data_IF_713138169061
#
_entry.id   IF_713138169061
#
_cell.length_a   1.000
_cell.length_b   1.000
_cell.length_c   1.000
_cell.angle_alpha   90.00
_cell.angle_beta   90.00
_cell.angle_gamma   90.00
#
_symmetry.space_group_name_H-M   'P 1'
#
loop_
_entity.id
_entity.type
_entity.pdbx_description
1 polymer ?
#
# COMPACT_ATOMS: atom_id res chain seq x y z
N UNK A 1 -21.91 -17.56 7.78
CA UNK A 1 -22.43 -17.44 6.13
C UNK A 1 -22.13 -15.98 5.90
N UNK A 2 -20.88 -15.52 5.59
CA UNK A 2 -19.82 -14.28 5.35
C UNK A 2 -20.97 -14.25 3.81
N UNK A 3 -21.61 -13.35 3.74
CA UNK A 3 -21.92 -13.04 2.27
C UNK A 3 -21.08 -12.05 1.77
N UNK A 4 -20.37 -12.91 0.50
CA UNK A 4 -19.37 -12.17 -0.19
C UNK A 4 -20.16 -11.19 -0.92
N UNK A 5 -19.96 -9.97 -1.30
CA UNK A 5 -20.44 -9.33 -2.34
C UNK A 5 -20.84 -9.77 -3.52
N UNK A 6 -21.76 -11.01 -3.97
CA UNK A 6 -21.53 -10.82 -5.77
C UNK A 6 -21.23 -10.34 -6.62
N UNK A 7 -19.69 -10.49 -6.77
CA UNK A 7 -19.44 -9.37 -7.51
C UNK A 7 -19.65 -9.82 -9.19
N UNK A 8 -20.65 -9.14 -9.91
CA UNK A 8 -21.12 -9.35 -11.32
C UNK A 8 -19.70 -8.75 -11.85
N UNK A 9 -19.31 -9.78 -13.19
CA UNK A 9 -18.77 -9.19 -13.99
C UNK A 9 -18.85 -7.54 -14.70
N UNK A 10 -19.17 -6.55 -13.89
CA UNK A 10 -18.67 -5.08 -14.67
C UNK A 10 -17.83 -4.86 -13.94
N UNK A 11 -16.60 -4.90 -14.14
CA UNK A 11 -15.28 -4.88 -13.68
C UNK A 11 -14.85 -3.01 -13.16
N UNK A 12 -15.69 -2.22 -12.29
CA UNK A 12 -15.31 -0.98 -12.56
C UNK A 12 -14.59 -1.11 -11.25
N UNK A 13 -13.22 -0.96 -11.54
CA UNK A 13 -11.97 -1.13 -11.11
C UNK A 13 -12.36 -0.69 -9.85
N UNK A 14 -12.54 -1.25 -8.88
CA UNK A 14 -13.10 -0.05 -7.30
C UNK A 14 -11.73 0.18 -6.75
N UNK A 15 -11.67 1.19 -6.52
CA UNK A 15 -10.89 1.85 -6.22
C UNK A 15 -10.82 2.40 -4.83
N UNK A 16 -10.10 2.08 -3.54
CA UNK A 16 -10.54 2.23 -2.05
C UNK A 16 -9.46 2.93 -1.04
N UNK A 17 -10.16 3.22 -0.46
CA UNK A 17 -9.00 4.09 0.59
C UNK A 17 -9.20 3.56 2.10
N UNK A 18 -10.22 2.99 1.93
CA UNK A 18 -10.63 2.22 3.11
C UNK A 18 -9.58 1.19 3.51
N UNK A 19 -8.79 0.65 4.72
CA UNK A 19 -8.18 -0.01 5.06
C UNK A 19 -8.69 -1.40 6.27
N UNK A 20 -8.20 -2.46 6.41
CA UNK A 20 -8.63 -3.32 7.04
C UNK A 20 -7.28 -4.21 7.66
N UNK A 21 -7.46 -4.74 8.82
CA UNK A 21 -6.46 -5.49 9.20
C UNK A 21 -7.00 -6.74 9.77
N UNK A 22 -6.31 -7.96 9.43
CA UNK A 22 -7.14 -9.22 10.33
C UNK A 22 -6.34 -9.77 11.51
N UNK A 23 -7.13 -10.07 13.16
CA UNK A 23 -6.94 -9.82 13.90
C UNK A 23 -6.62 -11.54 13.83
N UNK A 24 -5.98 -11.94 14.21
CA UNK A 24 -6.03 -13.60 14.20
C UNK A 24 -5.89 -14.09 15.48
N UNK A 25 -5.83 -13.29 16.74
CA UNK A 25 -6.07 -14.00 17.97
C UNK A 25 -8.37 -13.74 17.79
N UNK A 26 -9.06 -12.89 17.14
CA UNK A 26 -10.39 -13.19 17.01
C UNK A 26 -11.41 -13.59 16.29
N UNK A 27 -10.10 -13.87 14.90
CA UNK A 27 -10.32 -14.55 13.65
C UNK A 27 -11.50 -13.77 12.93
N UNK A 28 -11.21 -11.90 13.22
CA UNK A 28 -12.42 -10.98 12.43
C UNK A 28 -11.21 -9.96 12.04
N UNK A 29 -12.01 -9.41 10.60
CA UNK A 29 -11.31 -8.32 10.53
C UNK A 29 -11.47 -7.03 11.18
N UNK A 30 -11.26 -6.27 11.52
CA UNK A 30 -11.03 -4.67 11.90
C UNK A 30 -10.77 -3.26 11.02
N UNK A 31 -11.57 -2.24 11.39
CA UNK A 31 -11.51 -1.39 10.34
C UNK A 31 -10.11 -0.45 10.98
N UNK A 32 -9.03 0.35 9.60
CA UNK A 32 -7.91 0.59 10.08
C UNK A 32 -8.12 2.02 9.84
N UNK A 33 -7.17 3.05 9.78
CA UNK A 33 -7.26 4.18 9.51
C UNK A 33 -7.27 4.20 7.94
N UNK A 34 -7.97 5.34 7.14
CA UNK A 34 -8.09 4.93 5.69
C UNK A 34 -6.67 6.31 5.49
N UNK A 35 -6.49 5.52 3.47
CA UNK A 35 -5.77 5.77 3.45
C UNK A 35 -6.34 7.56 2.95
N UNK A 36 -5.16 8.26 2.61
CA UNK A 36 -5.39 9.78 1.88
C UNK A 36 -5.91 9.68 0.42
N UNK A 37 -5.25 8.50 -0.09
CA UNK A 37 -5.89 8.90 -1.75
C UNK A 37 -6.58 7.34 -1.82
N UNK A 38 -7.46 7.31 -2.71
CA UNK A 38 -8.03 5.99 -3.24
C UNK A 38 -6.65 5.09 -4.47
N UNK A 39 -6.82 4.00 -3.98
CA UNK A 39 -5.89 3.33 -4.58
C UNK A 39 -6.06 1.93 -4.98
N UNK A 40 -5.77 1.50 -6.17
CA UNK A 40 -6.37 -0.34 -6.31
C UNK A 40 -4.80 -0.57 -7.17
N UNK A 41 -4.38 -1.94 -6.87
CA UNK A 41 -3.38 -2.43 -8.20
C UNK A 41 -1.92 -1.97 -7.17
N UNK A 42 -2.26 -1.49 -6.10
CA UNK A 42 -0.99 -0.67 -5.50
C UNK A 42 0.06 -1.91 -4.72
N UNK A 43 0.91 -1.71 -4.83
CA UNK A 43 2.43 -2.62 -3.71
C UNK A 43 2.18 -2.22 -2.49
N UNK A 44 2.39 -2.88 -1.81
CA UNK A 44 2.11 -3.19 -0.25
C UNK A 44 3.60 -3.82 0.16
N UNK A 45 4.34 -3.16 1.25
CA UNK A 45 5.43 -3.57 2.12
C UNK A 45 5.58 -3.34 3.32
N UNK A 46 5.57 -3.91 4.30
CA UNK A 46 6.03 -4.24 5.63
C UNK A 46 8.05 -4.30 5.98
N UNK A 47 8.09 -2.67 6.17
CA UNK A 47 9.59 -3.15 6.37
C UNK A 47 9.64 -2.04 7.77
N UNK A 48 10.65 -2.22 8.54
CA UNK A 48 10.74 -1.10 9.56
C UNK A 48 10.01 -1.18 10.43
N UNK A 49 9.47 -0.27 10.94
CA UNK A 49 8.56 0.36 11.79
C UNK A 49 7.10 0.72 10.89
N UNK A 50 6.93 0.63 9.98
CA UNK A 50 5.86 1.22 8.82
C UNK A 50 5.51 0.26 8.09
N UNK A 51 4.15 0.48 7.26
CA UNK A 51 3.58 -0.34 6.12
C UNK A 51 3.53 0.81 4.69
N UNK A 52 4.33 0.46 4.00
CA UNK A 52 4.05 1.19 2.51
C UNK A 52 3.21 0.91 1.48
N UNK A 53 2.61 1.84 0.95
CA UNK A 53 1.43 1.24 -0.25
C UNK A 53 1.91 2.47 -1.23
N UNK A 54 2.20 1.77 -2.27
CA UNK A 54 3.26 2.67 -3.27
C UNK A 54 2.59 2.34 -4.25
N UNK A 55 2.47 3.67 -4.80
CA UNK A 55 1.77 3.34 -6.64
C UNK A 55 0.21 3.42 -6.43
N UNK A 56 -0.07 2.72 -7.32
CA UNK A 56 -1.55 2.24 -7.75
C UNK A 56 -2.25 3.09 -8.99
N UNK A 57 -3.27 3.03 -8.90
CA UNK A 57 -4.55 3.89 -9.81
C UNK A 57 -5.92 4.31 -9.10
N UNK A 58 -6.24 5.13 -9.04
CA UNK A 58 -7.00 6.17 -8.20
C UNK A 58 -8.33 6.12 -8.99
N UNK A 59 -8.84 5.54 -10.24
CA UNK A 59 -9.79 5.42 -11.04
C UNK A 59 -9.65 5.74 -12.23
N UNK A 60 -8.82 7.27 -12.01
CA UNK A 60 -8.51 7.94 -12.97
C UNK A 60 -7.49 7.83 -13.97
N UNK A 61 -6.49 8.01 -12.99
CA UNK A 61 -4.96 8.10 -13.47
C UNK A 61 -4.16 7.05 -12.31
N UNK A 62 -2.95 6.58 -13.38
CA UNK A 62 -2.24 6.16 -11.81
C UNK A 62 -1.06 6.97 -11.38
N UNK A 63 -1.16 6.66 -9.83
CA UNK A 63 -0.67 7.70 -8.83
C UNK A 63 0.81 7.46 -8.85
N UNK A 64 1.02 9.05 -8.68
CA UNK A 64 2.62 9.43 -8.35
C UNK A 64 2.85 9.09 -7.13
N UNK A 65 2.23 8.76 -6.04
CA UNK A 65 2.55 8.92 -4.74
C UNK A 65 2.53 7.16 -3.91
N UNK A 66 3.02 7.22 -2.41
CA UNK A 66 3.05 6.45 -2.12
C UNK A 66 2.41 6.80 -0.54
N UNK A 67 2.45 6.12 0.04
CA UNK A 67 1.61 6.29 1.55
C UNK A 67 2.09 5.57 2.15
N UNK A 68 2.94 6.20 4.01
CA UNK A 68 3.36 5.64 4.95
C UNK A 68 2.50 5.13 5.79
N UNK A 69 2.19 4.01 6.90
CA UNK A 69 1.90 3.70 7.65
C UNK A 69 2.56 3.96 8.63
N UNK A 70 1.90 4.23 10.03
CA UNK A 70 3.02 4.02 11.31
C UNK A 70 1.93 3.62 12.35
N UNK A 71 2.03 2.80 12.86
CA UNK A 71 1.29 2.51 14.07
C UNK A 71 1.47 3.20 15.80
N UNK A 72 2.65 3.65 15.38
CA UNK A 72 2.80 5.06 16.36
C UNK A 72 1.97 5.78 16.57
N UNK A 73 1.68 6.30 15.55
CA UNK A 73 0.96 7.50 14.76
C UNK A 73 -0.94 7.27 14.40
N UNK A 74 -0.97 6.09 14.14
CA UNK A 74 -1.93 5.51 13.74
C UNK A 74 -2.41 6.20 12.71
N UNK A 75 -1.59 6.66 11.72
CA UNK A 75 -1.90 7.57 10.58
C UNK A 75 -0.97 6.87 9.09
N UNK A 76 -1.38 7.94 7.64
CA UNK A 76 -0.92 7.46 6.57
C UNK A 76 -0.05 8.63 6.37
N UNK A 77 0.82 8.90 5.83
CA UNK A 77 1.42 9.96 4.86
C UNK A 77 1.96 9.69 3.85
N UNK A 78 1.51 10.98 3.02
CA UNK A 78 1.50 11.36 1.37
C UNK A 78 3.02 11.44 1.33
N UNK A 79 3.70 10.72 0.50
CA UNK A 79 5.18 10.60 0.15
C UNK A 79 4.79 10.60 -1.41
N UNK A 80 5.69 11.89 -2.33
CA UNK A 80 5.59 12.08 -4.15
C UNK A 80 6.57 10.73 -4.32
N UNK A 81 6.17 10.08 -5.57
CA UNK A 81 7.12 9.56 -6.35
C UNK A 81 7.53 10.81 -7.50
N UNK A 82 8.36 10.27 -8.05
CA UNK A 82 9.47 10.40 -9.15
C UNK A 82 8.70 10.08 -10.65
N UNK A 83 8.26 8.85 -10.13
CA UNK A 83 6.96 8.18 -11.50
C UNK A 83 6.15 7.20 -11.24
N UNK A 84 4.71 7.66 -12.15
CA UNK A 84 3.85 6.81 -11.33
C UNK A 84 4.35 4.85 -11.74
N UNK A 85 3.95 4.07 -10.58
CA UNK A 85 4.05 3.09 -10.30
C UNK A 85 2.47 2.29 -10.23
N UNK A 86 1.91 1.43 -10.91
CA UNK A 86 0.85 0.88 -10.37
C UNK A 86 0.80 -1.10 -11.19
N UNK A 87 0.19 -2.46 -10.45
CA UNK A 87 0.54 -2.92 -10.87
C UNK A 87 1.99 -4.11 -10.44
N UNK A 88 2.81 -3.34 -10.06
CA UNK A 88 4.14 -3.13 -9.83
C UNK A 88 4.56 -4.54 -8.60
N UNK A 89 5.56 -5.36 -8.58
CA UNK A 89 6.21 -5.92 -7.69
C UNK A 89 7.08 -4.98 -6.26
N UNK A 90 6.74 -5.50 -4.66
CA UNK A 90 7.57 -4.98 -4.15
C UNK A 90 8.54 -5.61 -3.44
N UNK A 91 9.39 -5.82 -2.61
CA UNK A 91 10.27 -6.31 -2.15
C UNK A 91 10.90 -5.23 -1.10
N UNK A 92 11.48 -5.61 0.24
CA UNK A 92 12.74 -4.75 0.83
C UNK A 92 13.89 -6.16 1.31
N UNK A 93 14.87 -5.62 0.87
CA UNK A 93 16.60 -6.16 0.67
C UNK A 93 17.30 -5.28 1.86
N UNK A 94 17.76 -6.05 2.73
CA UNK A 94 18.26 -5.81 3.94
C UNK A 94 19.56 -5.20 3.17
N UNK A 95 20.27 -4.11 2.67
CA UNK A 95 21.41 -3.65 2.26
C UNK A 95 22.54 -3.67 3.63
N UNK A 96 23.92 -4.06 3.52
CA UNK A 96 24.58 -3.80 4.51
C UNK A 96 25.32 -2.53 4.41
N UNK A 97 25.39 -1.48 4.37
CA UNK A 97 25.39 -0.29 4.63
C UNK A 97 26.93 0.37 3.28
N UNK A 98 27.60 -1.06 3.23
CA UNK A 98 29.31 -1.05 2.45
C UNK A 98 28.84 -1.19 1.42
N UNK A 99 27.65 -1.84 0.69
CA UNK A 99 27.56 -1.71 -0.69
C UNK A 99 26.84 -0.88 -1.27
N UNK A 100 26.72 0.28 -1.01
CA UNK A 100 25.85 0.82 -2.18
C UNK A 100 26.68 2.55 -2.62
N UNK A 101 27.50 2.54 -1.95
CA UNK A 101 28.82 3.50 -2.12
C UNK A 101 30.17 3.33 -2.79
N UNK A 102 30.34 2.41 -3.26
CA UNK A 102 31.59 1.81 -3.75
C UNK A 102 31.31 2.33 -5.38
N UNK A 103 30.88 3.11 -5.77
CA UNK A 103 30.90 3.82 -6.77
C UNK A 103 32.24 4.51 -7.02
N UNK A 104 33.23 4.26 -8.00
CA UNK A 104 34.60 4.83 -8.00
C UNK A 104 34.10 6.38 -9.09
N UNK A 105 34.51 7.73 -8.12
CA UNK A 105 34.20 9.00 -8.55
C UNK A 105 35.18 9.08 -9.89
#
# INVERSE_FOLDING_TARGET
ECEMPRGNADDAKITLDSVECFNLAKSTWIQMPPMNQKRSGLSLLATGDALYAIGGYCGTTPVMSMEIYRESTNKWELVNLPTAIHYAGVASVPMAANLLFDLPT
#
